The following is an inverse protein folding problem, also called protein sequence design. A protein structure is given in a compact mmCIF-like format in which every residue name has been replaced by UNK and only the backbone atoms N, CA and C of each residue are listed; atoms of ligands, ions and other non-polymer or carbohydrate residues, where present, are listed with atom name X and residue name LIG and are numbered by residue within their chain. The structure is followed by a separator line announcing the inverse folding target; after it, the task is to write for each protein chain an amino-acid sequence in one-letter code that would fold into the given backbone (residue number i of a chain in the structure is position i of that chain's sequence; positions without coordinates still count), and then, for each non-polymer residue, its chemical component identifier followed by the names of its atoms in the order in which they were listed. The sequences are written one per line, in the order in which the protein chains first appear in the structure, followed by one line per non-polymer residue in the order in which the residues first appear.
data_IF_343793420997
#
_entry.id   IF_343793420997
#
_cell.length_a   1.000
_cell.length_b   1.000
_cell.length_c   1.000
_cell.angle_alpha   90.00
_cell.angle_beta   90.00
_cell.angle_gamma   90.00
#
_symmetry.space_group_name_H-M   'P 1'
#
loop_
_entity.id
_entity.type
_entity.pdbx_description
1 polymer ?
#
# COMPACT_ATOMS: atom_id res chain seq x y z
N UNK A 1 6.85 8.09 6.17
CA UNK A 1 7.87 8.62 5.61
C UNK A 1 7.27 9.73 4.65
N UNK A 2 8.06 10.95 4.06
CA UNK A 2 6.72 12.06 3.63
C UNK A 2 6.22 12.81 4.74
N UNK A 3 5.96 13.66 4.85
CA UNK A 3 5.18 14.85 5.70
C UNK A 3 3.78 14.01 5.94
N UNK A 4 3.24 13.49 6.84
CA UNK A 4 1.76 12.81 7.28
C UNK A 4 0.57 13.85 7.22
N UNK A 5 0.68 15.00 6.64
CA UNK A 5 -0.30 15.75 6.59
C UNK A 5 0.18 16.42 4.70
N UNK A 6 1.02 15.80 3.88
CA UNK A 6 0.83 15.68 2.71
C UNK A 6 0.74 14.21 2.05
N UNK A 7 0.38 13.31 2.30
CA UNK A 7 0.15 11.89 1.99
C UNK A 7 1.62 11.11 2.09
N UNK A 8 2.33 11.39 3.22
CA UNK A 8 3.71 10.49 3.41
C UNK A 8 2.78 9.33 4.41
N UNK A 9 3.40 7.88 4.13
CA UNK A 9 3.32 6.79 4.92
C UNK A 9 4.17 5.99 5.71
N UNK A 10 4.18 5.50 6.45
CA UNK A 10 4.82 5.02 7.51
C UNK A 10 5.43 3.77 7.05
N UNK A 11 6.56 3.27 6.55
CA UNK A 11 7.26 2.06 6.22
C UNK A 11 8.10 1.56 6.91
N UNK A 12 7.72 0.78 7.65
CA UNK A 12 8.62 -0.69 8.72
C UNK A 12 9.79 -0.29 8.33
N UNK A 13 10.56 0.06 9.55
CA UNK A 13 12.12 0.40 9.11
C UNK A 13 12.80 -0.45 10.21
N UNK A 14 12.43 -1.85 11.08
CA UNK A 14 12.35 -2.91 11.61
C UNK A 14 13.47 -3.59 10.72
N UNK A 15 14.62 -4.42 11.78
CA UNK A 15 15.73 -4.69 10.54
C UNK A 15 15.16 -6.16 9.74
N UNK A 16 14.04 -6.76 10.22
CA UNK A 16 13.12 -7.85 9.73
C UNK A 16 12.70 -7.36 8.46
N UNK A 17 12.02 -6.21 8.08
CA UNK A 17 10.91 -5.72 7.60
C UNK A 17 11.20 -4.84 6.39
N UNK A 18 12.65 -3.99 6.94
CA UNK A 18 13.04 -3.21 6.08
C UNK A 18 13.58 -3.24 4.61
N UNK A 19 13.10 -2.93 3.94
CA UNK A 19 13.36 -2.61 2.26
C UNK A 19 15.11 -3.18 2.41
N UNK A 20 15.51 -4.25 1.21
CA UNK A 20 16.70 -4.50 1.10
C UNK A 20 17.57 -4.00 -0.19
N UNK A 21 18.71 -3.93 -0.38
CA UNK A 21 19.25 -3.83 -1.93
C UNK A 21 18.38 -4.23 -2.72
N UNK A 22 18.59 -3.70 -3.85
CA UNK A 22 16.64 -3.86 -5.15
C UNK A 22 15.71 -4.21 -4.79
N UNK A 23 14.97 -3.55 -3.74
CA UNK A 23 13.68 -3.26 -3.29
C UNK A 23 12.69 -2.99 -4.44
N UNK A 24 12.12 -3.47 -4.52
CA UNK A 24 10.58 -3.12 -5.30
C UNK A 24 9.72 -2.53 -4.99
N UNK A 25 9.06 -1.50 -5.31
CA UNK A 25 7.81 -0.80 -4.98
C UNK A 25 6.45 -0.38 -6.06
N UNK A 26 5.55 -0.57 -5.85
CA UNK A 26 4.36 0.29 -6.49
C UNK A 26 3.41 1.00 -5.53
N UNK A 27 3.25 2.12 -6.38
CA UNK A 27 3.03 2.98 -5.70
C UNK A 27 1.76 3.55 -6.02
N UNK A 28 0.06 3.68 -5.88
CA UNK A 28 -0.90 4.43 -6.55
C UNK A 28 -0.81 5.68 -5.91
N UNK A 29 -1.06 6.61 -6.41
CA UNK A 29 -0.14 7.83 -6.26
C UNK A 29 1.25 8.12 -6.24
N UNK A 30 1.79 9.54 -6.16
CA UNK A 30 3.55 10.23 -6.26
C UNK A 30 4.19 9.73 -4.92
N UNK A 31 4.93 9.26 -4.99
CA UNK A 31 5.84 8.82 -3.66
C UNK A 31 7.37 9.14 -3.72
N UNK A 32 8.35 10.28 -3.71
CA UNK A 32 9.38 10.63 -4.36
C UNK A 32 10.78 10.27 -2.77
N UNK A 33 9.75 9.96 -1.35
CA UNK A 33 10.46 9.50 -0.05
C UNK A 33 11.11 8.34 -0.06
N UNK A 34 10.61 7.32 -0.49
CA UNK A 34 10.70 6.05 -0.53
C UNK A 34 11.93 5.75 -1.42
N UNK A 35 12.07 6.45 -2.44
CA UNK A 35 13.19 6.39 -3.48
C UNK A 35 14.67 6.71 -2.80
N UNK A 36 14.38 7.68 -2.29
CA UNK A 36 15.52 8.88 -1.55
C UNK A 36 15.85 8.51 -0.14
N UNK A 37 15.29 7.68 0.44
CA UNK A 37 15.79 7.18 1.73
C UNK A 37 16.64 5.16 1.03
N UNK A 38 15.75 4.58 1.12
CA UNK A 38 15.91 3.21 0.30
C UNK A 38 16.48 2.72 -0.88
N UNK A 39 16.45 3.49 -2.15
CA UNK A 39 17.18 3.12 -3.43
C UNK A 39 16.60 2.62 -3.83
N UNK A 40 14.79 2.22 -3.80
CA UNK A 40 14.42 1.10 -4.11
C UNK A 40 13.72 1.63 -5.52
N UNK A 41 13.50 0.55 -6.69
CA UNK A 41 12.81 0.61 -8.13
C UNK A 41 11.92 1.18 -7.29
N UNK A 42 11.05 2.24 -7.72
CA UNK A 42 9.93 2.39 -7.31
C UNK A 42 9.02 2.85 -8.66
N UNK A 43 8.15 2.24 -9.11
CA UNK A 43 6.53 2.25 -9.87
C UNK A 43 5.98 3.09 -9.55
N UNK A 44 5.40 4.34 -10.11
CA UNK A 44 4.05 5.30 -9.45
C UNK A 44 3.34 5.05 -10.39
N UNK A 45 1.93 5.44 -10.66
CA UNK A 45 0.54 5.32 -11.20
C UNK A 45 -0.47 6.00 -10.25
N UNK A 46 -0.05 7.91 -11.11
CA UNK A 46 -1.30 8.55 -10.57
C UNK A 46 -2.50 8.81 -11.71
N UNK A 47 -3.56 8.12 -11.44
CA UNK A 47 -4.84 8.63 -12.35
C UNK A 47 -5.58 9.31 -12.19
N UNK A 48 -4.84 11.03 -11.40
CA UNK A 48 -5.29 11.70 -11.30
C UNK A 48 -4.84 12.93 -12.23
N UNK A 49 -3.89 12.29 -12.38
CA UNK A 49 -2.39 13.05 -13.96
C UNK A 49 -2.76 12.17 -14.84
N UNK A 50 -3.80 13.09 -16.22
CA UNK A 50 -3.87 12.93 -17.85
C UNK A 50 -2.62 12.41 -18.22
N UNK A 51 -1.02 12.36 -17.97
CA UNK A 51 0.34 12.14 -18.35
C UNK A 51 0.70 11.53 -17.71
N UNK A 52 0.68 9.95 -18.68
CA UNK A 52 2.35 9.19 -18.81
C UNK A 52 2.58 8.68 -16.98
N UNK A 53 2.29 7.51 -17.41
CA UNK A 53 2.89 6.62 -16.21
C UNK A 53 4.63 6.82 -15.62
N UNK A 54 4.79 7.97 -15.03
CA UNK A 54 6.51 7.49 -14.87
C UNK A 54 6.75 6.55 -13.94
N UNK A 55 7.27 5.73 -14.82
CA UNK A 55 8.14 4.95 -14.51
C UNK A 55 9.38 5.76 -14.13
N UNK A 56 10.21 5.71 -12.99
CA UNK A 56 11.25 6.34 -12.56
C UNK A 56 12.04 4.87 -11.82
N UNK A 57 13.09 4.49 -13.31
CA UNK A 57 14.11 3.27 -12.73
C UNK A 57 14.81 3.69 -12.74
N UNK A 58 15.44 4.51 -11.46
CA UNK A 58 16.78 4.74 -10.66
C UNK A 58 17.38 3.20 -10.66
N UNK A 59 17.85 3.17 -12.14
CA UNK A 59 18.80 1.74 -12.01
C UNK A 59 20.29 2.99 -11.38
N UNK A 60 21.23 2.08 -10.49
CA UNK A 60 22.39 2.39 -10.61
C UNK A 60 23.23 1.64 -11.35
N UNK A 61 23.42 1.90 -12.70
CA UNK A 61 24.69 1.00 -13.69
C UNK A 61 25.24 0.33 -12.72
N UNK A 62 25.46 -0.58 -12.36
CA UNK A 62 26.79 -1.48 -12.42
C UNK A 62 26.30 -2.65 -12.69
N UNK A 63 27.33 -2.97 -13.78
CA UNK A 63 27.43 -4.43 -14.02
C UNK A 63 26.78 -5.85 -14.48
N UNK A 64 26.70 -5.75 -16.00
CA UNK A 64 27.73 -7.23 -16.88
C UNK A 64 26.47 -8.26 -15.88
N UNK A 65 25.28 -8.65 -16.93
CA UNK A 65 24.35 -9.68 -16.53
C UNK A 65 24.53 -10.75 -18.32
N UNK A 66 25.96 -11.91 -18.03
CA UNK A 66 25.87 -12.89 -19.03
C UNK A 66 24.61 -13.23 -19.40
N UNK A 67 23.92 -13.39 -20.44
CA UNK A 67 22.37 -13.88 -21.18
C UNK A 67 22.50 -15.40 -20.97
N UNK A 68 22.44 -15.60 -19.85
CA UNK A 68 22.03 -17.06 -19.61
C UNK A 68 20.12 -17.44 -19.34
N UNK A 69 19.75 -17.44 -19.95
CA UNK A 69 17.97 -17.84 -19.89
C UNK A 69 17.87 -19.24 -19.25
N UNK A 70 17.93 -19.25 -17.95
CA UNK A 70 17.06 -19.99 -16.89
C UNK A 70 15.93 -19.40 -16.62
N UNK A 71 14.72 -19.86 -17.11
CA UNK A 71 13.53 -19.74 -17.29
C UNK A 71 12.88 -20.49 -15.57
N UNK A 72 13.66 -19.50 -14.43
CA UNK A 72 13.23 -19.73 -13.58
C UNK A 72 12.70 -18.32 -13.26
N UNK A 73 11.57 -18.18 -13.58
CA UNK A 73 10.21 -16.71 -13.66
C UNK A 73 9.93 -16.76 -11.96
N UNK A 74 11.01 -16.39 -11.20
CA UNK A 74 11.15 -16.27 -9.92
C UNK A 74 10.27 -14.78 -9.64
N UNK A 75 8.98 -14.78 -9.79
CA UNK A 75 8.46 -13.83 -9.66
C UNK A 75 8.65 -12.52 -8.30
N UNK A 76 9.41 -11.34 -9.27
CA UNK A 76 9.89 -10.73 -7.77
C UNK A 76 9.09 -9.96 -6.87
N UNK A 77 9.49 -10.23 -5.73
CA UNK A 77 9.15 -9.69 -4.83
C UNK A 77 8.58 -8.86 -4.47
N UNK A 78 6.82 -7.91 -3.55
CA UNK A 78 6.62 -6.46 -4.04
C UNK A 78 7.47 -5.97 -2.44
N UNK A 79 8.35 -5.48 -2.29
CA UNK A 79 9.11 -5.16 -1.39
C UNK A 79 8.13 -4.03 -0.01
N UNK A 80 7.33 -2.76 -0.52
CA UNK A 80 6.37 -2.54 -0.49
C UNK A 80 5.02 -1.76 -1.95
N UNK A 81 4.18 -2.17 -1.28
CA UNK A 81 2.92 -1.75 -2.17
C UNK A 81 1.84 -1.12 -1.58
N UNK A 82 1.74 0.12 -2.15
CA UNK A 82 0.33 1.46 -1.23
C UNK A 82 -0.64 1.91 -2.67
N UNK A 83 -1.43 1.58 -2.03
CA UNK A 83 -2.69 2.11 -2.78
C UNK A 83 -3.45 2.95 -2.03
N UNK A 84 -4.02 3.70 -3.26
CA UNK A 84 -4.77 4.68 -2.45
C UNK A 84 -5.32 4.90 -4.08
N UNK A 85 -7.01 4.33 -4.46
CA UNK A 85 -7.77 4.33 -5.40
C UNK A 85 -9.04 4.65 -4.96
N UNK A 86 -9.50 5.55 -4.15
CA UNK A 86 -10.43 6.72 -3.80
C UNK A 86 -11.95 5.42 -3.81
N UNK A 87 -12.46 4.65 -3.08
CA UNK A 87 -13.64 3.84 -2.78
C UNK A 87 -13.45 2.71 -3.79
N UNK A 88 -12.40 2.54 -4.71
CA UNK A 88 -12.68 0.85 -5.19
C UNK A 88 -11.31 0.26 -4.64
N UNK A 89 -10.97 0.49 -3.42
CA UNK A 89 -10.70 -0.73 -2.47
C UNK A 89 -11.62 -1.73 -2.15
N UNK A 90 -12.63 -1.55 -2.48
CA UNK A 90 -14.32 -2.65 -2.11
C UNK A 90 -13.69 -3.31 -3.00
N UNK A 91 -13.92 -2.81 -4.15
CA UNK A 91 -13.47 -3.47 -5.31
C UNK A 91 -12.20 -4.62 -5.75
N UNK A 92 -11.19 -3.99 -5.44
CA UNK A 92 -9.62 -4.40 -5.27
C UNK A 92 -9.08 -5.50 -4.76
N UNK A 93 -9.30 -4.89 -3.16
CA UNK A 93 -8.45 -6.02 -2.12
C UNK A 93 -9.13 -7.16 -2.35
N UNK A 94 -10.15 -7.21 -1.90
CA UNK A 94 -11.18 -8.51 -2.62
C UNK A 94 -10.36 -10.01 -3.12
N UNK A 95 -10.21 -8.73 -4.25
CA UNK A 95 -9.74 -9.89 -5.40
C UNK A 95 -8.21 -10.07 -5.30
N UNK A 96 -7.43 -8.91 -4.76
CA UNK A 96 -6.28 -9.34 -4.84
C UNK A 96 -5.84 -10.01 -3.64
N UNK A 97 -6.92 -10.16 -2.42
CA UNK A 97 -6.54 -11.28 -1.35
C UNK A 97 -6.93 -12.79 -2.16
N UNK A 98 -7.95 -12.87 -2.57
CA UNK A 98 -8.73 -14.17 -3.07
C UNK A 98 -7.65 -14.72 -4.67
N UNK A 99 -6.91 -13.78 -5.26
CA UNK A 99 -5.95 -14.13 -6.46
C UNK A 99 -4.85 -14.40 -5.80
N UNK A 100 -4.79 -14.23 -4.19
CA UNK A 100 -3.36 -14.53 -3.99
C UNK A 100 -1.74 -13.73 -3.73
N UNK A 101 -2.21 -12.94 -4.71
CA UNK A 101 -1.19 -11.67 -5.46
C UNK A 101 0.01 -11.08 -4.05
N UNK A 102 -1.46 -10.88 -2.93
CA UNK A 102 -0.77 -10.45 -1.44
C UNK A 102 0.02 -11.15 -0.60
N UNK A 103 0.43 -12.60 -1.36
CA UNK A 103 1.80 -13.59 -0.76
C UNK A 103 2.40 -12.85 -1.39
N UNK A 104 2.77 -12.13 -1.84
CA UNK A 104 4.32 -11.52 -2.71
C UNK A 104 4.87 -10.34 -1.88
N UNK A 105 3.87 -10.05 -1.04
CA UNK A 105 3.89 -8.25 -0.66
C UNK A 105 4.47 -8.96 0.56
N UNK A 106 5.81 -8.09 0.65
CA UNK A 106 6.00 -7.78 2.58
C UNK A 106 5.97 -6.87 3.21
N UNK A 107 5.37 -5.10 2.29
CA UNK A 107 4.84 -4.26 3.15
C UNK A 107 3.48 -4.14 1.98
N UNK A 108 2.64 -3.61 3.07
CA UNK A 108 0.99 -3.53 2.19
C UNK A 108 0.73 -2.10 2.99
N UNK A 109 0.64 -0.53 2.61
CA UNK A 109 0.40 0.34 2.59
C UNK A 109 -1.09 0.81 1.82
N UNK A 110 -2.33 0.91 2.62
CA UNK A 110 -3.48 1.11 1.95
C UNK A 110 -4.42 2.37 2.59
N UNK A 111 -4.88 3.36 1.78
CA UNK A 111 -6.08 3.76 2.18
C UNK A 111 -7.47 3.74 2.25
N UNK A 112 -7.88 3.33 3.22
CA UNK A 112 -9.51 2.58 3.28
C UNK A 112 -10.71 4.11 3.66
N UNK A 113 -11.03 3.90 2.18
CA UNK A 113 -11.99 5.29 1.86
C UNK A 113 -13.28 4.12 2.61
N UNK A 114 -13.69 4.07 3.90
CA UNK A 114 -15.07 4.07 4.19
C UNK A 114 -15.85 5.21 3.70
N UNK A 115 -15.90 6.33 3.73
CA UNK A 115 -16.82 7.29 3.09
C UNK A 115 -15.75 8.37 3.02
N UNK A 116 -16.23 9.35 1.87
CA UNK A 116 -15.98 10.95 1.79
C UNK A 116 -15.95 11.89 2.16
N UNK A 117 -17.28 11.86 2.43
CA UNK A 117 -18.91 12.96 3.17
C UNK A 117 -19.94 12.37 3.67
N UNK A 118 -20.49 11.15 3.35
CA UNK A 118 -21.85 11.07 3.86
C UNK A 118 -21.47 10.26 4.86
N UNK A 119 -22.34 9.91 5.99
CA UNK A 119 -22.62 8.72 7.06
C UNK A 119 -22.90 7.22 6.72
N UNK A 120 -21.74 6.32 6.59
CA UNK A 120 -21.87 5.60 6.16
C UNK A 120 -22.62 4.06 6.63
N UNK A 121 -23.36 3.35 5.71
CA UNK A 121 -24.41 2.65 6.01
C UNK A 121 -23.64 1.17 6.87
N UNK A 122 -24.42 0.56 7.49
CA UNK A 122 -24.01 -1.07 8.60
C UNK A 122 -22.90 -1.69 7.03
N UNK A 123 -23.47 -1.87 6.04
CA UNK A 123 -22.87 -2.61 5.13
C UNK A 123 -21.12 -2.54 5.27
N UNK A 124 -21.19 -0.88 4.79
CA UNK A 124 -19.68 -0.40 4.59
C UNK A 124 -18.61 -0.64 5.50
N UNK A 125 -19.36 -0.81 6.82
CA UNK A 125 -18.20 -0.83 7.49
C UNK A 125 -17.93 -2.40 8.50
N UNK A 126 -19.30 -3.54 7.91
CA UNK A 126 -18.68 -5.09 7.17
C UNK A 126 -17.87 -5.47 6.42
N UNK A 127 -17.87 -4.51 5.47
CA UNK A 127 -16.98 -4.87 4.30
C UNK A 127 -15.53 -4.40 4.58
N UNK A 128 -15.36 -3.39 5.58
CA UNK A 128 -14.13 -2.83 5.83
C UNK A 128 -13.46 -4.00 7.17
N UNK A 129 -14.10 -4.28 8.02
CA UNK A 129 -13.75 -4.96 8.61
C UNK A 129 -13.85 -6.18 8.39
N UNK A 130 -14.63 -7.01 7.13
CA UNK A 130 -14.31 -8.11 6.51
C UNK A 130 -12.86 -8.37 6.41
N UNK A 131 -12.85 -6.96 5.43
CA UNK A 131 -11.25 -6.88 4.61
C UNK A 131 -9.91 -6.90 5.57
N UNK A 132 -10.52 -6.37 6.62
CA UNK A 132 -9.64 -6.25 7.66
C UNK A 132 -8.97 -7.83 8.21
N UNK A 133 -10.36 -8.55 8.72
CA UNK A 133 -9.88 -9.68 9.11
C UNK A 133 -9.56 -10.85 8.19
N UNK A 134 -9.65 -10.41 7.00
CA UNK A 134 -9.05 -11.33 5.72
C UNK A 134 -7.48 -11.28 5.50
N UNK A 135 -6.84 -9.83 5.60
CA UNK A 135 -5.73 -9.15 5.47
C UNK A 135 -5.07 -10.50 6.89
N UNK A 136 -5.53 -10.01 7.96
CA UNK A 136 -4.89 -10.94 9.12
C UNK A 136 -5.27 -12.21 9.11
N UNK A 137 -6.01 -13.27 8.38
CA UNK A 137 -5.98 -14.37 8.18
C UNK A 137 -4.76 -14.53 7.22
N UNK A 138 -4.27 -13.73 5.97
CA UNK A 138 -3.43 -14.37 5.04
C UNK A 138 -1.94 -13.49 6.11
N UNK A 139 -1.92 -13.31 7.01
CA UNK A 139 -0.56 -12.83 8.07
C UNK A 139 0.02 -11.50 7.72
N UNK A 140 -1.03 -10.52 7.43
CA UNK A 140 -0.76 -8.70 7.29
C UNK A 140 -1.24 -8.37 8.87
N UNK A 141 -0.11 -7.47 9.72
CA UNK A 141 -0.66 -7.11 10.77
C UNK A 141 -0.30 -5.68 10.61
N UNK A 142 -0.97 -4.83 11.17
CA UNK A 142 -0.89 -3.32 11.36
C UNK A 142 0.00 -2.99 12.36
N UNK A 143 1.13 -2.56 12.20
CA UNK A 143 1.72 -1.56 12.70
C UNK A 143 1.58 0.04 12.88
N UNK A 144 0.92 0.85 12.03
CA UNK A 144 1.01 1.89 12.30
C UNK A 144 -0.78 2.34 11.20
N UNK A 145 -1.20 3.15 11.73
CA UNK A 145 -1.92 3.87 11.93
C UNK A 145 -2.67 5.25 11.32
N UNK A 146 -2.85 6.25 10.60
CA UNK A 146 -3.20 7.37 10.59
C UNK A 146 -4.76 8.14 10.03
N UNK A 147 -5.20 8.87 10.20
CA UNK A 147 -6.39 9.04 10.12
C UNK A 147 -6.64 10.69 8.99
N UNK A 148 -7.02 10.31 7.70
CA UNK A 148 -6.74 11.14 7.02
C UNK A 148 -8.04 12.00 7.08
N UNK A 149 -7.75 13.63 7.24
CA UNK A 149 -9.18 14.54 8.16
C UNK A 149 -9.35 14.93 7.04
N UNK A 150 -8.85 14.91 5.63
CA UNK A 150 -9.47 15.46 4.68
C UNK A 150 -11.48 14.61 4.32
N UNK A 151 -11.56 13.05 4.74
CA UNK A 151 -12.66 12.83 4.89
C UNK A 151 -13.79 12.84 5.76
N UNK A 152 -13.96 13.87 5.74
CA UNK A 152 -14.84 14.49 7.12
C UNK A 152 -16.19 14.08 7.13
N UNK A 153 -17.02 13.07 7.82
CA UNK A 153 -18.27 13.23 7.91
C UNK A 153 -19.32 13.11 9.31
N UNK A 154 -20.36 13.72 9.16
CA UNK A 154 -21.07 13.90 10.37
C UNK A 154 -21.77 12.83 10.62
N UNK A 155 -21.51 12.26 11.99
CA UNK A 155 -22.52 11.34 12.51
C UNK A 155 -23.98 12.04 12.88
N UNK A 156 -24.84 11.13 12.78
CA UNK A 156 -26.66 11.30 13.22
C UNK A 156 -26.60 11.20 14.37
N UNK A 157 -25.32 10.12 15.15
CA UNK A 157 -25.17 9.70 16.42
C UNK A 157 -24.32 10.71 16.89
N UNK A 158 -24.68 11.40 18.16
CA UNK A 158 -24.05 12.49 18.95
C UNK A 158 -23.67 13.43 18.38
N UNK A 159 -23.85 14.01 17.11
CA UNK A 159 -23.43 15.10 16.29
C UNK A 159 -22.42 15.86 16.28
N UNK A 160 -21.26 14.27 15.70
CA UNK A 160 -19.86 14.45 16.31
C UNK A 160 -19.41 14.30 14.71
N UNK A 161 -17.99 15.08 14.39
CA UNK A 161 -17.80 14.92 13.46
C UNK A 161 -16.56 13.76 13.26
N UNK A 162 -16.40 13.06 12.62
CA UNK A 162 -16.01 11.75 12.61
C UNK A 162 -15.02 11.44 10.73
N UNK A 163 -13.27 10.72 11.16
CA UNK A 163 -13.14 10.75 9.70
C UNK A 163 -13.54 9.38 9.31
N UNK A 164 -13.60 9.42 7.74
CA UNK A 164 -13.94 8.35 6.54
C UNK A 164 -12.95 7.80 6.33
N UNK A 165 -11.68 8.40 6.36
CA UNK A 165 -10.64 7.49 5.41
C UNK A 165 -9.71 7.49 6.80
N UNK A 166 -8.89 6.31 6.59
CA UNK A 166 -7.64 5.93 7.41
C UNK A 166 -6.29 5.28 6.10
N UNK A 167 -5.49 6.19 6.53
CA UNK A 167 -4.27 5.40 6.18
C UNK A 167 -3.69 4.24 7.03
N UNK A 168 -3.49 2.90 6.59
CA UNK A 168 -3.61 1.92 7.45
C UNK A 168 -2.06 0.94 6.59
N UNK A 169 -0.95 1.26 7.68
CA UNK A 169 0.23 0.50 6.62
C UNK A 169 0.17 -1.13 7.96
N UNK A 170 0.53 -2.20 6.85
CA UNK A 170 0.71 -3.27 6.68
C UNK A 170 1.92 -4.36 7.20
N UNK A 171 2.76 -5.05 7.80
CA UNK A 171 3.90 -6.21 7.83
C UNK A 171 3.17 -7.35 7.25
N UNK A 172 3.56 -7.89 6.58
CA UNK A 172 3.29 -9.42 6.20
C UNK A 172 4.34 -10.17 7.42
N UNK A 173 3.74 -11.26 8.23
CA UNK A 173 4.34 -11.42 9.53
C UNK A 173 5.09 -12.91 8.44
N UNK A 174 3.87 -13.28 7.74
CA UNK A 174 4.34 -14.91 6.90
C UNK A 174 5.06 -14.94 6.04
N UNK A 175 6.11 -13.72 5.75
CA UNK A 175 7.01 -13.90 4.67
C UNK A 175 8.57 -13.90 5.21
N UNK A 176 9.03 -14.90 4.33
CA UNK A 176 10.41 -14.79 4.82
C UNK A 176 11.17 -14.65 4.08
N UNK A 177 12.32 -14.13 4.24
CA UNK A 177 13.17 -13.83 3.47
C UNK A 177 14.07 -14.84 2.69
N UNK A 178 14.31 -14.51 1.32
CA UNK A 178 14.89 -15.44 0.80
C UNK A 178 16.36 -15.27 1.15
#
# INVERSE_FOLDING_TARGET
MGNLDDGGWDICDDLAYRPGKNCLVYSFGFDDAIVKKYGCEVHSFDPSSRDIVQVKVLSTDDDNDDDNDNDDDARRTIDILKIDIEEWEWLALPEMIKSGVMSQIRQFDVELHITLKIEPNKNKYFLGLSTLKDLYDIGFRIFWTHRNVSCKFNSRVGSVTRCGCHEVSFINVNYKPK
#
